data_IF_835724271076
#
_entry.id   IF_835724271076
#
_cell.length_a   1.000
_cell.length_b   1.000
_cell.length_c   1.000
_cell.angle_alpha   90.00
_cell.angle_beta   90.00
_cell.angle_gamma   90.00
#
_symmetry.space_group_name_H-M   'P 1'
#
loop_
_entity.id
_entity.type
_entity.pdbx_description
1 polymer ?
#
# COMPACT_ATOMS: atom_id res chain seq x y z
N UNK A 1 -30.86 -37.67 -6.02
CA UNK A 1 -31.94 -36.53 -6.92
C UNK A 1 -31.66 -35.32 -6.29
N UNK A 2 -30.70 -34.60 -5.44
CA UNK A 2 -30.98 -32.98 -5.10
C UNK A 2 -30.20 -31.75 -5.86
N UNK A 3 -30.93 -31.20 -6.56
CA UNK A 3 -30.32 -30.28 -7.27
C UNK A 3 -29.50 -28.94 -6.67
N UNK A 4 -27.75 -29.24 -7.19
CA UNK A 4 -27.35 -28.55 -7.00
C UNK A 4 -27.11 -27.16 -8.14
N UNK A 5 -28.00 -26.62 -7.44
CA UNK A 5 -28.01 -25.19 -8.17
C UNK A 5 -26.83 -24.15 -8.02
N UNK A 6 -25.98 -24.35 -9.21
CA UNK A 6 -24.83 -23.49 -9.58
C UNK A 6 -25.34 -21.94 -9.53
N UNK A 7 -24.95 -21.09 -8.57
CA UNK A 7 -25.08 -19.62 -8.80
C UNK A 7 -24.48 -19.20 -10.18
N UNK A 8 -24.44 -18.58 -11.49
CA UNK A 8 -23.75 -18.32 -12.36
C UNK A 8 -22.47 -17.35 -12.34
N UNK A 9 -21.71 -17.42 -12.69
CA UNK A 9 -20.08 -16.87 -11.87
C UNK A 9 -20.48 -15.56 -13.24
N UNK A 10 -21.56 -14.43 -13.23
CA UNK A 10 -21.57 -13.64 -14.32
C UNK A 10 -22.18 -12.06 -13.43
N UNK A 11 -22.15 -12.24 -12.43
CA UNK A 11 -22.65 -10.75 -12.06
C UNK A 11 -21.96 -9.49 -11.61
N UNK A 12 -20.77 -10.00 -11.63
CA UNK A 12 -19.28 -8.74 -11.31
C UNK A 12 -19.35 -7.98 -12.74
N UNK A 13 -19.53 -8.44 -14.19
CA UNK A 13 -19.17 -8.04 -15.22
C UNK A 13 -20.19 -7.22 -16.47
N UNK A 14 -21.09 -7.48 -15.67
CA UNK A 14 -22.43 -6.73 -16.26
C UNK A 14 -22.72 -5.53 -15.87
N UNK A 15 -22.42 -5.09 -14.54
CA UNK A 15 -22.63 -3.76 -14.03
C UNK A 15 -21.60 -2.59 -14.63
N UNK A 16 -20.21 -3.18 -15.33
CA UNK A 16 -19.03 -2.15 -15.62
C UNK A 16 -19.73 -1.76 -17.43
N UNK A 17 -20.22 -3.59 -18.07
CA UNK A 17 -20.58 -2.81 -19.28
C UNK A 17 -22.04 -1.90 -19.54
N UNK A 18 -22.92 -1.65 -18.86
CA UNK A 18 -24.04 -0.82 -18.81
C UNK A 18 -24.11 0.37 -18.47
N UNK A 19 -22.80 1.11 -17.82
CA UNK A 19 -22.49 2.47 -17.20
C UNK A 19 -22.47 3.28 -18.47
N UNK A 20 -21.32 3.32 -19.50
CA UNK A 20 -21.01 4.30 -21.13
C UNK A 20 -22.64 4.89 -20.86
N UNK A 21 -23.30 4.09 -21.48
CA UNK A 21 -25.38 4.47 -22.16
C UNK A 21 -25.69 5.22 -21.60
N UNK A 22 -25.79 5.77 -19.69
CA UNK A 22 -26.66 6.41 -19.23
C UNK A 22 -25.81 7.43 -19.04
N UNK A 23 -24.87 8.01 -19.57
CA UNK A 23 -24.23 9.00 -19.43
C UNK A 23 -24.76 10.06 -20.84
N UNK A 24 -26.29 10.31 -20.30
CA UNK A 24 -26.60 11.26 -20.84
C UNK A 24 -28.44 12.20 -20.23
N UNK A 25 -27.24 13.14 -20.13
CA UNK A 25 -28.05 14.34 -19.73
C UNK A 25 -27.45 15.36 -18.65
N UNK A 26 -26.09 15.94 -19.42
CA UNK A 26 -25.46 17.05 -17.91
C UNK A 26 -25.99 18.57 -18.30
N UNK A 27 -26.58 18.95 -17.60
CA UNK A 27 -27.21 20.24 -17.63
C UNK A 27 -26.03 21.00 -17.97
N UNK A 28 -25.20 22.02 -18.45
CA UNK A 28 -24.24 22.79 -18.42
C UNK A 28 -25.30 24.17 -18.16
N UNK A 29 -24.25 24.59 -16.28
CA UNK A 29 -24.83 25.85 -16.15
C UNK A 29 -23.07 26.35 -16.60
N UNK A 30 -23.83 27.67 -17.55
CA UNK A 30 -22.83 28.49 -18.26
C UNK A 30 -22.81 30.24 -17.30
N UNK A 31 -21.91 30.54 -16.57
CA UNK A 31 -21.85 31.70 -15.84
C UNK A 31 -21.65 32.48 -16.18
N UNK A 32 -22.95 33.22 -16.40
CA UNK A 32 -22.31 35.03 -17.28
C UNK A 32 -21.38 35.27 -16.46
N UNK A 33 -20.05 35.45 -16.15
CA UNK A 33 -19.01 36.53 -15.54
C UNK A 33 -19.45 38.01 -16.21
N UNK A 34 -19.93 38.81 -15.52
CA UNK A 34 -19.54 40.42 -15.94
C UNK A 34 -18.00 40.76 -15.43
N UNK A 35 -16.72 40.81 -17.01
CA UNK A 35 -15.95 41.78 -17.09
C UNK A 35 -16.21 43.13 -15.76
N UNK A 36 -15.11 43.44 -14.41
CA UNK A 36 -15.00 44.43 -14.05
C UNK A 36 -15.23 45.63 -14.59
N UNK A 37 -15.90 46.43 -14.30
CA UNK A 37 -16.46 48.25 -14.41
C UNK A 37 -14.78 48.90 -14.94
N UNK A 38 -13.93 48.77 -13.70
CA UNK A 38 -12.87 49.40 -13.30
C UNK A 38 -12.05 48.26 -13.89
N UNK A 39 -11.28 48.68 -14.46
CA UNK A 39 -9.42 48.42 -14.95
C UNK A 39 -8.71 47.66 -13.40
N UNK A 40 -9.07 46.51 -12.96
CA UNK A 40 -8.33 45.87 -11.48
C UNK A 40 -7.49 45.22 -11.82
N UNK A 41 -5.85 45.55 -11.08
CA UNK A 41 -5.05 44.40 -11.63
C UNK A 41 -5.05 43.22 -10.49
N UNK A 42 -6.13 42.46 -9.67
CA UNK A 42 -6.41 41.43 -9.36
C UNK A 42 -7.65 41.27 -9.09
N UNK A 43 -8.36 40.68 -10.09
CA UNK A 43 -10.17 40.05 -9.63
C UNK A 43 -9.99 38.39 -8.70
N UNK A 44 -10.75 38.64 -7.62
CA UNK A 44 -10.99 37.27 -7.07
C UNK A 44 -11.96 36.31 -8.01
N UNK A 45 -11.30 35.20 -7.50
CA UNK A 45 -11.78 33.78 -8.65
C UNK A 45 -13.14 33.53 -7.78
N UNK A 46 -14.03 33.17 -9.10
CA UNK A 46 -15.54 32.82 -9.03
C UNK A 46 -15.42 32.01 -7.77
N UNK A 47 -16.83 32.74 -6.47
CA UNK A 47 -16.98 30.86 -5.89
C UNK A 47 -17.40 29.85 -6.14
N UNK A 48 -17.89 29.63 -7.51
CA UNK A 48 -18.74 28.40 -8.28
C UNK A 48 -17.17 28.04 -8.69
N UNK A 49 -16.78 26.64 -8.88
CA UNK A 49 -15.96 25.71 -9.50
C UNK A 49 -16.74 24.89 -11.00
N UNK A 50 -15.54 24.65 -11.90
CA UNK A 50 -16.45 23.71 -12.64
C UNK A 50 -16.15 22.16 -12.14
N UNK A 51 -17.14 21.35 -12.64
CA UNK A 51 -16.77 19.73 -12.25
C UNK A 51 -15.69 19.39 -13.40
N UNK A 52 -15.04 20.03 -13.77
CA UNK A 52 -13.92 19.45 -14.44
C UNK A 52 -12.75 19.98 -13.25
N UNK A 53 -12.52 20.81 -12.57
CA UNK A 53 -11.87 21.07 -11.67
C UNK A 53 -11.67 20.35 -10.73
N UNK A 54 -13.16 20.23 -10.26
CA UNK A 54 -13.25 19.10 -9.13
C UNK A 54 -12.88 18.19 -9.01
N UNK A 55 -13.09 17.72 -10.32
CA UNK A 55 -12.75 16.07 -11.04
C UNK A 55 -10.89 16.16 -10.62
N UNK A 56 -10.17 17.46 -11.70
CA UNK A 56 -9.08 16.61 -11.82
C UNK A 56 -8.27 17.52 -10.58
N UNK A 57 -8.86 18.00 -9.64
CA UNK A 57 -7.76 18.65 -8.29
C UNK A 57 -7.94 17.18 -7.83
N UNK A 58 -9.21 16.62 -7.44
CA UNK A 58 -9.88 15.71 -6.85
C UNK A 58 -8.83 14.37 -7.24
N UNK A 59 -8.98 13.88 -8.06
CA UNK A 59 -7.84 12.47 -8.58
C UNK A 59 -6.71 13.09 -8.85
N UNK A 60 -6.08 14.27 -8.98
CA UNK A 60 -5.13 14.21 -9.11
C UNK A 60 -4.17 14.24 -7.45
N UNK A 61 -5.32 14.96 -6.47
CA UNK A 61 -4.99 14.55 -5.01
C UNK A 61 -4.74 13.41 -4.48
N UNK A 62 -5.75 12.35 -5.31
CA UNK A 62 -6.40 11.29 -5.01
C UNK A 62 -4.82 10.23 -5.32
N UNK A 63 -4.59 10.57 -6.37
CA UNK A 63 -3.25 10.09 -6.89
C UNK A 63 -1.74 9.83 -6.69
N UNK A 64 -1.61 11.22 -6.61
CA UNK A 64 -0.55 11.89 -5.18
C UNK A 64 0.00 10.87 -3.93
N UNK A 65 -1.74 10.83 -3.46
CA UNK A 65 -2.08 10.62 -2.07
C UNK A 65 -1.23 8.80 -2.00
N UNK A 66 -2.09 7.90 -2.62
CA UNK A 66 -1.95 6.96 -3.17
C UNK A 66 -0.65 6.36 -3.55
N UNK A 67 -0.55 7.42 -4.48
CA UNK A 67 0.89 7.12 -5.45
C UNK A 67 2.36 7.36 -4.39
N UNK A 68 2.39 8.06 -3.59
CA UNK A 68 3.80 8.86 -2.51
C UNK A 68 3.70 7.72 -1.09
N UNK A 69 2.60 6.96 -0.99
CA UNK A 69 2.27 5.96 0.04
C UNK A 69 2.71 4.56 -0.08
N UNK A 70 3.22 4.26 -0.93
CA UNK A 70 4.01 3.44 -1.32
C UNK A 70 5.30 2.91 -1.17
N UNK A 71 5.75 1.85 -0.34
CA UNK A 71 6.71 1.43 0.22
C UNK A 71 6.94 0.24 -0.31
N UNK A 72 7.49 -0.11 -1.57
CA UNK A 72 7.51 -1.68 -2.19
C UNK A 72 8.56 -2.16 -1.63
N UNK A 73 8.82 -3.02 -1.40
CA UNK A 73 9.88 -4.35 -0.55
C UNK A 73 10.82 -4.16 -1.59
N UNK A 74 11.74 -4.60 -1.08
CA UNK A 74 12.74 -4.70 -2.32
C UNK A 74 13.04 -5.74 -3.27
N UNK A 75 12.91 -5.64 -4.44
CA UNK A 75 12.96 -6.43 -5.77
C UNK A 75 13.71 -7.33 -5.84
N UNK A 76 14.15 -8.08 -6.64
CA UNK A 76 14.58 -9.41 -6.90
C UNK A 76 16.64 -8.74 -7.49
N UNK A 77 16.80 -9.32 -6.62
CA UNK A 77 18.91 -8.76 -7.59
C UNK A 77 19.08 -9.45 -8.91
N UNK A 78 19.81 -8.50 -9.62
CA UNK A 78 19.89 -8.79 -10.76
C UNK A 78 21.69 -8.92 -11.28
N UNK A 79 21.85 -9.89 -12.11
CA UNK A 79 23.65 -10.16 -12.75
C UNK A 79 23.93 -9.59 -13.45
N UNK A 80 22.73 -9.48 -14.87
CA UNK A 80 23.03 -8.84 -16.35
C UNK A 80 22.44 -7.35 -16.47
N UNK A 81 23.32 -7.05 -17.63
CA UNK A 81 22.85 -5.33 -18.04
C UNK A 81 22.41 -5.48 -19.42
N UNK A 82 21.63 -6.29 -19.90
CA UNK A 82 21.04 -5.97 -21.32
C UNK A 82 20.16 -4.79 -21.14
N UNK A 83 20.49 -3.28 -22.00
CA UNK A 83 19.59 -2.46 -22.05
C UNK A 83 18.35 -2.78 -22.66
N UNK A 84 17.80 -3.62 -23.26
CA UNK A 84 16.33 -3.69 -23.65
C UNK A 84 15.96 -4.63 -22.55
N UNK A 85 16.41 -5.51 -21.72
CA UNK A 85 15.91 -5.98 -20.22
C UNK A 85 15.79 -5.03 -19.18
N UNK A 86 16.23 -4.00 -19.17
CA UNK A 86 16.41 -2.84 -18.30
C UNK A 86 15.34 -1.90 -18.53
N UNK A 87 14.69 -1.83 -20.09
CA UNK A 87 13.44 -1.14 -20.33
C UNK A 87 12.13 -1.91 -19.97
N UNK A 88 11.75 -3.33 -20.14
CA UNK A 88 11.17 -4.31 -20.13
C UNK A 88 10.83 -4.48 -18.37
N UNK A 89 11.97 -4.41 -17.51
CA UNK A 89 11.91 -4.32 -16.36
C UNK A 89 11.21 -3.46 -15.49
N UNK A 90 12.16 -2.23 -15.99
CA UNK A 90 11.35 -0.82 -15.72
C UNK A 90 9.84 -0.47 -15.81
N UNK A 91 9.17 -0.93 -17.07
CA UNK A 91 7.88 -1.21 -17.14
C UNK A 91 7.21 -2.59 -15.95
N UNK A 92 7.50 -3.09 -16.26
CA UNK A 92 7.13 -4.08 -14.81
C UNK A 92 7.11 -3.45 -13.69
N UNK A 93 8.20 -2.83 -13.59
CA UNK A 93 8.18 -2.36 -12.42
C UNK A 93 7.42 -1.12 -11.91
N UNK A 94 7.16 -0.23 -13.02
CA UNK A 94 5.75 0.71 -13.10
C UNK A 94 4.69 -0.32 -13.21
N UNK A 95 4.70 -1.06 -13.72
CA UNK A 95 2.99 -2.02 -13.82
C UNK A 95 2.43 -2.58 -12.82
N UNK A 96 3.56 -3.08 -11.76
CA UNK A 96 3.47 -3.51 -10.01
C UNK A 96 3.23 -2.46 -9.16
N UNK A 97 3.63 -0.99 -9.60
CA UNK A 97 3.39 0.19 -8.71
C UNK A 97 1.87 0.30 -8.65
N UNK A 98 1.66 1.02 -10.45
CA UNK A 98 0.33 1.21 -10.02
C UNK A 98 -0.72 0.11 -10.33
N UNK A 99 -0.56 -1.15 -10.52
CA UNK A 99 -1.46 -2.32 -9.51
C UNK A 99 -1.55 -2.04 -8.37
N UNK A 100 -0.56 -1.83 -7.79
CA UNK A 100 -0.53 -1.69 -6.14
C UNK A 100 -1.42 -0.23 -5.58
N UNK A 101 -1.47 0.60 -6.19
CA UNK A 101 -1.89 2.32 -6.35
C UNK A 101 -3.60 1.91 -6.22
N UNK A 102 -3.89 1.09 -7.47
CA UNK A 102 -5.46 0.80 -7.90
C UNK A 102 -5.85 -0.11 -6.89
N UNK A 103 -5.32 -0.99 -6.34
CA UNK A 103 -5.59 -1.86 -4.78
C UNK A 103 -5.83 -0.97 -3.79
N UNK A 104 -4.69 -0.12 -3.45
CA UNK A 104 -4.91 0.59 -2.71
C UNK A 104 -5.92 2.00 -2.61
N UNK A 105 -6.69 2.32 -3.72
CA UNK A 105 -7.76 2.98 -4.10
C UNK A 105 -8.81 2.12 -3.91
N UNK A 106 -8.98 0.92 -3.96
CA UNK A 106 -9.85 0.02 -3.74
C UNK A 106 -10.04 -0.64 -2.74
N UNK A 107 -9.09 -0.68 -1.76
CA UNK A 107 -9.01 -1.14 -0.37
C UNK A 107 -8.44 -0.64 0.21
N UNK A 108 -8.24 1.05 0.55
CA UNK A 108 -7.42 1.48 1.73
C UNK A 108 -7.18 0.71 3.20
N UNK A 109 -7.90 0.47 3.46
CA UNK A 109 -8.20 -0.13 4.99
C UNK A 109 -7.18 -1.65 5.20
N UNK A 110 -7.26 -2.54 4.08
CA UNK A 110 -5.89 -3.24 3.80
C UNK A 110 -4.76 -2.88 3.53
N UNK A 111 -4.77 -2.16 3.51
CA UNK A 111 -3.01 -1.22 3.29
C UNK A 111 -3.22 -0.55 4.69
N UNK A 112 -3.66 -0.14 4.85
CA UNK A 112 -3.78 0.40 6.33
C UNK A 112 -3.48 -0.88 7.47
N UNK A 113 -4.20 -1.91 7.53
CA UNK A 113 -3.88 -3.06 7.77
C UNK A 113 -2.47 -3.50 8.00
N UNK A 114 -2.02 -4.13 6.42
CA UNK A 114 -0.86 -4.24 6.27
C UNK A 114 0.61 -3.31 7.15
N UNK A 115 -0.11 -2.25 6.67
CA UNK A 115 1.27 -1.02 7.90
C UNK A 115 1.09 -1.11 9.09
N UNK A 116 0.29 -1.36 9.56
CA UNK A 116 -0.08 -1.73 10.74
C UNK A 116 0.97 -3.15 11.62
N UNK A 117 0.54 -4.28 10.88
CA UNK A 117 1.09 -5.58 10.80
C UNK A 117 2.50 -5.02 10.72
N UNK A 118 2.97 -4.44 9.46
CA UNK A 118 4.86 -4.20 9.44
C UNK A 118 5.09 -3.72 10.76
N UNK A 119 5.04 -2.39 10.97
CA UNK A 119 5.14 -1.86 12.04
C UNK A 119 5.42 -3.03 13.24
N UNK A 120 4.15 -3.63 13.52
CA UNK A 120 4.47 -4.74 14.67
C UNK A 120 5.42 -5.19 14.58
N UNK A 121 6.00 -5.84 13.38
CA UNK A 121 6.69 -7.13 13.28
C UNK A 121 7.89 -6.27 13.24
N UNK A 122 8.11 -4.98 12.89
CA UNK A 122 9.02 -4.25 12.68
C UNK A 122 9.50 -4.18 14.14
N UNK A 123 8.43 -3.89 15.20
CA UNK A 123 8.69 -3.56 16.70
C UNK A 123 9.29 -4.31 17.10
N UNK A 124 8.64 -5.74 17.07
CA UNK A 124 9.01 -7.58 17.50
C UNK A 124 10.37 -7.88 17.15
N UNK A 125 10.73 -7.51 15.78
CA UNK A 125 12.10 -7.84 15.11
C UNK A 125 12.75 -7.11 15.95
N UNK A 126 12.76 -5.54 16.50
CA UNK A 126 13.70 -4.82 16.73
C UNK A 126 14.01 -4.95 18.40
N UNK A 127 12.88 -5.46 19.18
CA UNK A 127 13.27 -6.41 20.42
C UNK A 127 14.43 -7.43 20.82
N UNK A 128 13.95 -8.25 19.68
CA UNK A 128 14.82 -9.56 19.55
C UNK A 128 16.31 -8.87 18.68
N UNK A 129 16.29 -8.29 18.07
CA UNK A 129 17.58 -7.76 17.08
C UNK A 129 18.47 -6.96 18.44
N UNK A 130 17.87 -5.76 18.94
CA UNK A 130 18.76 -5.26 19.91
C UNK A 130 19.55 -5.79 21.17
N UNK A 131 19.45 -7.47 21.24
CA UNK A 131 19.86 -7.93 22.10
C UNK A 131 21.22 -8.18 21.37
N UNK A 132 21.10 -9.38 20.58
CA UNK A 132 22.10 -9.60 19.42
C UNK A 132 22.60 -8.33 19.15
N UNK A 133 22.33 -7.25 18.83
CA UNK A 133 23.06 -6.04 18.24
C UNK A 133 24.33 -5.22 19.19
N UNK A 134 23.40 -5.41 20.82
CA UNK A 134 24.65 -4.84 21.71
C UNK A 134 25.53 -5.65 21.93
N UNK A 135 25.34 -7.18 21.85
CA UNK A 135 26.79 -8.31 21.79
C UNK A 135 27.36 -7.67 20.82
N UNK A 136 27.17 -7.85 19.89
CA UNK A 136 27.65 -7.85 18.33
C UNK A 136 28.65 -6.00 18.42
N UNK A 137 28.10 -5.49 19.00
CA UNK A 137 28.41 -4.10 18.71
C UNK A 137 28.16 -3.31 17.75
N UNK A 138 27.25 -3.46 17.18
CA UNK A 138 26.32 -2.86 15.39
C UNK A 138 25.20 -2.02 15.98
N UNK A 139 24.77 -1.23 15.22
CA UNK A 139 23.66 0.11 15.26
C UNK A 139 22.52 -1.07 14.69
N UNK A 140 21.24 -0.95 15.98
CA UNK A 140 20.08 -1.62 15.35
C UNK A 140 19.32 -1.21 15.68
N UNK A 141 18.34 0.09 14.68
CA UNK A 141 16.95 0.65 14.88
C UNK A 141 15.93 -0.07 14.08
N UNK A 142 14.57 0.82 14.36
CA UNK A 142 13.68 0.70 13.92
C UNK A 142 13.99 0.61 12.56
N UNK A 143 14.65 1.21 11.67
CA UNK A 143 14.80 1.30 9.91
C UNK A 143 15.55 -0.09 9.88
N UNK A 144 16.39 -0.77 10.57
CA UNK A 144 17.14 -2.18 10.45
C UNK A 144 16.19 -3.01 9.99
N UNK A 145 14.96 -3.32 11.36
CA UNK A 145 14.35 -3.94 11.15
C UNK A 145 12.93 -4.14 9.79
N UNK A 146 12.90 -2.79 9.41
CA UNK A 146 11.99 -2.45 8.29
C UNK A 146 12.88 -2.95 7.26
N UNK A 147 14.01 -2.46 6.99
CA UNK A 147 14.82 -2.91 6.29
C UNK A 147 14.66 -4.21 5.77
N UNK A 148 15.14 -5.29 6.74
CA UNK A 148 15.48 -6.62 6.80
C UNK A 148 14.04 -7.34 6.65
N UNK A 149 12.81 -6.38 7.36
CA UNK A 149 11.61 -7.12 6.96
C UNK A 149 11.13 -7.01 5.58
N UNK A 150 11.60 -6.16 4.52
CA UNK A 150 11.03 -5.53 3.43
C UNK A 150 11.96 -6.74 2.06
N UNK A 151 13.33 -7.31 2.89
CA UNK A 151 13.85 -8.17 2.47
C UNK A 151 15.34 -7.49 1.83
N UNK A 152 15.87 -6.32 2.79
CA UNK A 152 16.78 -5.70 2.79
C UNK A 152 18.36 -6.55 2.51
N UNK A 153 18.20 -7.58 3.19
CA UNK A 153 19.14 -8.58 3.31
C UNK A 153 18.75 -9.65 2.17
N UNK A 154 20.39 -11.07 1.94
CA UNK A 154 20.04 -11.77 1.22
C UNK A 154 21.40 -13.31 1.73
N UNK A 155 21.02 -14.11 1.40
CA UNK A 155 22.09 -15.17 1.83
C UNK A 155 22.41 -15.70 0.43
N UNK A 156 23.84 -15.44 0.13
CA UNK A 156 24.25 -15.98 -1.18
C UNK A 156 25.33 -17.21 -0.48
N UNK A 157 25.63 -17.62 -1.58
CA UNK A 157 26.41 -19.16 -1.24
C UNK A 157 27.66 -18.81 -2.56
N UNK A 158 29.11 -18.77 -2.10
CA UNK A 158 29.39 -18.88 -3.96
C UNK A 158 29.97 -20.12 -4.12
N UNK A 159 29.97 -20.20 -5.18
CA UNK A 159 30.27 -21.56 -6.30
C UNK A 159 29.47 -22.66 -6.17
N UNK A 160 27.94 -22.41 -5.53
CA UNK A 160 27.30 -23.61 -5.33
C UNK A 160 26.23 -23.41 -6.69
N UNK A 161 26.57 -25.09 -7.34
CA UNK A 161 24.79 -24.92 -8.28
C UNK A 161 23.65 -24.39 -7.54
N UNK A 162 22.74 -24.22 -8.02
CA UNK A 162 21.56 -23.83 -7.69
C UNK A 162 21.12 -25.36 -6.83
N UNK A 163 21.14 -25.55 -5.44
CA UNK A 163 20.36 -26.55 -4.61
C UNK A 163 19.63 -26.91 -4.79
N UNK A 164 19.02 -27.58 -5.91
CA UNK A 164 17.12 -28.10 -6.24
C UNK A 164 16.77 -25.99 -7.00
N UNK A 165 15.48 -26.12 -6.85
CA UNK A 165 14.18 -25.17 -7.54
C UNK A 165 14.60 -24.10 -6.78
N UNK A 166 15.35 -23.88 -5.87
CA UNK A 166 15.61 -22.62 -4.71
C UNK A 166 16.97 -21.61 -5.59
N UNK A 167 16.31 -20.30 -5.44
CA UNK A 167 17.02 -19.05 -6.03
C UNK A 167 17.91 -18.65 -4.97
N UNK A 168 19.42 -18.58 -5.81
CA UNK A 168 20.71 -18.24 -5.57
C UNK A 168 20.78 -16.78 -6.02
N UNK A 169 20.19 -15.25 -5.20
CA UNK A 169 20.50 -14.99 -4.26
C UNK A 169 19.12 -15.17 -3.34
N UNK A 170 19.06 -15.34 -1.65
CA UNK A 170 17.93 -15.50 -0.99
C UNK A 170 17.53 -14.80 -0.36
N UNK A 171 16.35 -13.69 -0.67
CA UNK A 171 16.20 -13.19 0.55
C UNK A 171 15.39 -13.26 2.06
N UNK A 172 16.03 -12.88 2.44
CA UNK A 172 15.87 -13.21 4.28
C UNK A 172 15.26 -12.03 4.83
N UNK A 173 13.87 -12.36 6.05
CA UNK A 173 13.00 -12.02 6.43
C UNK A 173 13.85 -11.32 7.27
N UNK A 174 13.62 -10.36 8.65
CA UNK A 174 14.17 -10.15 9.67
C UNK A 174 14.22 -11.24 10.97
N UNK A 175 13.11 -11.77 10.57
CA UNK A 175 13.10 -13.05 11.19
C UNK A 175 14.23 -14.45 11.40
N UNK A 176 14.45 -14.72 9.66
CA UNK A 176 15.57 -15.38 8.95
C UNK A 176 16.78 -14.67 9.70
N UNK A 177 16.83 -13.72 10.13
CA UNK A 177 18.25 -13.23 10.48
C UNK A 177 18.49 -13.67 11.70
N UNK A 178 17.45 -13.08 12.36
CA UNK A 178 17.24 -13.63 14.19
C UNK A 178 17.58 -15.12 14.54
N UNK A 179 17.35 -16.15 13.46
CA UNK A 179 17.35 -17.20 14.00
C UNK A 179 18.79 -17.83 13.26
N UNK A 180 18.95 -17.66 12.47
CA UNK A 180 20.59 -17.62 11.54
C UNK A 180 21.69 -17.62 12.65
N UNK A 181 21.17 -16.13 13.55
CA UNK A 181 22.19 -15.74 14.21
C UNK A 181 21.96 -16.70 15.25
N UNK A 182 21.14 -17.13 15.87
CA UNK A 182 20.80 -17.77 17.20
C UNK A 182 21.10 -18.81 17.03
N UNK A 183 21.13 -19.58 16.11
CA UNK A 183 21.64 -21.13 15.47
C UNK A 183 23.28 -21.24 15.35
N UNK A 184 23.72 -20.01 15.53
CA UNK A 184 25.20 -19.66 15.15
C UNK A 184 25.73 -20.00 13.43
N UNK A 185 24.79 -20.37 12.52
CA UNK A 185 25.26 -19.87 11.26
C UNK A 185 25.86 -18.47 10.54
N UNK A 186 25.13 -17.59 11.84
CA UNK A 186 26.01 -15.91 11.18
C UNK A 186 26.54 -15.49 12.48
N UNK A 187 28.15 -15.49 12.34
CA UNK A 187 28.52 -14.95 13.88
C UNK A 187 28.23 -13.50 14.44
N UNK A 188 28.21 -12.81 13.84
CA UNK A 188 27.93 -10.94 13.95
C UNK A 188 26.29 -10.47 13.09
N UNK A 189 25.74 -9.91 13.23
CA UNK A 189 24.45 -9.25 13.02
C UNK A 189 25.41 -8.24 11.50
N UNK A 190 24.82 -8.14 10.35
CA UNK A 190 25.16 -7.61 9.51
C UNK A 190 25.45 -6.06 9.85
N UNK A 191 26.74 -5.29 9.63
CA UNK A 191 26.98 -4.53 10.24
C UNK A 191 26.71 -3.20 8.51
N UNK A 192 25.46 -2.49 9.01
CA UNK A 192 24.74 -1.27 8.06
C UNK A 192 24.55 -0.29 9.09
N UNK A 193 25.00 1.08 8.24
CA UNK A 193 24.84 2.28 9.09
C UNK A 193 23.56 2.68 8.74
N UNK A 194 22.94 3.34 9.71
CA UNK A 194 21.41 4.32 9.64
C UNK A 194 21.52 5.11 8.32
N UNK A 195 22.27 5.70 7.80
CA UNK A 195 22.69 6.39 7.14
C UNK A 195 22.71 5.97 5.59
N UNK A 196 23.12 4.76 5.51
CA UNK A 196 23.59 3.60 4.39
C UNK A 196 21.88 3.66 4.16
N UNK A 197 21.34 3.33 4.93
CA UNK A 197 19.88 2.62 4.73
C UNK A 197 19.01 3.82 4.33
N UNK A 198 19.16 5.36 4.78
CA UNK A 198 18.50 6.29 4.51
C UNK A 198 18.68 6.36 2.63
N UNK A 199 20.19 6.78 2.62
CA UNK A 199 20.51 7.27 0.86
C UNK A 199 20.07 6.17 -0.03
N UNK A 200 20.17 4.60 0.26
CA UNK A 200 19.61 4.14 -0.50
C UNK A 200 18.22 4.20 -0.60
N UNK A 201 17.23 4.50 0.31
CA UNK A 201 15.59 5.08 0.14
C UNK A 201 15.37 6.00 -0.73
N UNK A 202 15.08 5.65 -1.64
CA UNK A 202 14.51 6.34 -3.26
C UNK A 202 13.45 7.65 -3.01
N UNK A 203 12.82 7.63 -1.98
CA UNK A 203 11.55 8.18 -1.42
C UNK A 203 11.83 10.04 -1.52
N UNK A 204 11.23 10.42 -2.79
CA UNK A 204 11.67 11.75 -3.20
C UNK A 204 10.86 12.38 -1.93
N UNK A 205 12.01 13.21 -0.82
CA UNK A 205 11.37 13.95 0.13
C UNK A 205 10.78 14.88 -0.20
N UNK A 206 10.91 15.73 -1.43
CA UNK A 206 10.60 17.29 -2.10
C UNK A 206 8.89 16.03 -2.68
N UNK A 207 8.97 15.21 -3.61
CA UNK A 207 7.51 14.74 -3.27
C UNK A 207 6.87 14.36 -2.63
N UNK A 208 7.10 13.93 -1.16
CA UNK A 208 6.28 14.04 -0.17
C UNK A 208 5.47 15.34 0.22
N UNK A 209 7.02 16.03 0.35
CA UNK A 209 6.28 17.49 0.87
C UNK A 209 5.15 17.96 -0.05
N UNK A 210 5.02 18.06 -1.36
CA UNK A 210 4.15 18.60 -1.94
C UNK A 210 3.18 17.68 -1.88
N UNK A 211 2.92 16.43 -1.92
CA UNK A 211 2.12 15.34 -1.29
C UNK A 211 1.05 15.84 -0.36
N UNK A 212 1.85 16.06 0.40
CA UNK A 212 1.72 16.52 2.18
C UNK A 212 1.03 17.80 1.85
N UNK A 213 1.39 18.91 1.09
CA UNK A 213 1.12 20.19 1.16
C UNK A 213 -0.58 20.34 0.34
N UNK A 214 -0.76 19.43 -0.86
CA UNK A 214 -1.38 19.02 -1.88
C UNK A 214 -2.73 18.30 -0.36
N UNK A 215 -2.77 17.49 0.01
CA UNK A 215 -3.08 17.02 1.08
C UNK A 215 -3.79 18.30 2.25
N UNK A 216 -3.09 18.80 2.66
CA UNK A 216 -3.69 19.98 3.40
C UNK A 216 -4.22 20.76 3.02
N UNK A 217 -3.66 21.14 1.78
CA UNK A 217 -4.53 22.27 1.13
C UNK A 217 -6.01 21.79 0.60
N UNK A 218 -6.26 20.81 0.33
CA UNK A 218 -7.32 19.89 -0.50
C UNK A 218 -8.02 19.77 1.03
N UNK A 219 -8.08 20.22 2.05
CA UNK A 219 -8.49 19.64 3.63
C UNK A 219 -8.72 21.30 3.81
N UNK A 220 -8.15 21.93 3.52
CA UNK A 220 -8.10 23.47 3.65
C UNK A 220 -9.36 24.25 3.11
N UNK A 221 -9.47 23.40 2.09
CA UNK A 221 -10.39 24.13 0.86
C UNK A 221 -11.56 23.37 1.18
N UNK A 222 -11.75 22.34 0.93
CA UNK A 222 -12.73 21.04 1.57
C UNK A 222 -13.53 22.03 3.33
N UNK A 223 -12.85 22.70 4.06
CA UNK A 223 -13.21 22.72 5.57
C UNK A 223 -13.91 24.56 5.28
N UNK A 224 -12.84 25.25 4.51
CA UNK A 224 -13.14 26.90 4.00
C UNK A 224 -14.72 26.89 3.73
N UNK A 225 -15.09 25.99 2.49
CA UNK A 225 -16.62 25.65 1.89
C UNK A 225 -17.50 25.57 2.73
N UNK A 226 -17.11 24.05 3.54
CA UNK A 226 -18.16 24.16 4.53
C UNK A 226 -18.87 25.31 5.34
N UNK A 227 -17.63 25.81 6.23
CA UNK A 227 -17.66 27.11 6.95
C UNK A 227 -18.56 27.97 6.01
N UNK A 228 -18.38 28.38 4.50
CA UNK A 228 -19.11 29.15 4.27
C UNK A 228 -20.23 28.85 3.62
N UNK A 229 -20.82 27.38 3.92
CA UNK A 229 -22.13 26.60 3.35
C UNK A 229 -21.99 26.71 1.99
N UNK A 230 -20.48 26.49 1.50
CA UNK A 230 -20.80 26.53 -0.15
C UNK A 230 -20.99 25.02 -0.47
N UNK A 231 -21.02 24.67 -1.79
CA UNK A 231 -21.51 23.46 -1.66
C UNK A 231 -20.40 22.48 -1.85
N UNK A 232 -20.37 21.30 -1.31
CA UNK A 232 -19.04 20.76 -0.91
C UNK A 232 -19.55 19.14 -2.31
N UNK A 233 -18.41 18.46 -2.87
CA UNK A 233 -18.75 17.70 -3.70
C UNK A 233 -18.53 16.20 -3.31
N UNK A 234 -19.37 15.36 -3.46
CA UNK A 234 -18.98 13.64 -2.98
C UNK A 234 -17.62 13.68 -3.05
N UNK A 235 -16.77 13.74 -4.29
CA UNK A 235 -15.42 13.71 -4.42
C UNK A 235 -14.59 14.16 -3.28
N UNK A 236 -14.61 15.73 -2.85
CA UNK A 236 -14.44 16.52 -2.36
C UNK A 236 -13.97 15.57 -0.55
N UNK A 237 -15.16 14.79 -0.30
CA UNK A 237 -15.07 13.45 0.42
C UNK A 237 -14.41 12.79 0.35
N UNK A 238 -14.56 11.55 -0.78
CA UNK A 238 -13.38 10.79 -1.04
C UNK A 238 -11.65 11.44 -1.26
N UNK A 239 -11.66 12.83 -1.51
CA UNK A 239 -10.18 13.09 -1.43
C UNK A 239 -9.63 13.02 0.30
N UNK A 240 -10.83 13.65 1.48
CA UNK A 240 -10.82 13.63 2.48
C UNK A 240 -10.52 12.93 3.56
N UNK A 241 -11.43 11.20 2.64
CA UNK A 241 -11.24 10.12 3.19
C UNK A 241 -9.59 9.51 2.87
N UNK A 242 -9.06 9.72 1.88
CA UNK A 242 -7.72 9.15 1.29
C UNK A 242 -6.73 10.12 1.62
N UNK A 243 -7.03 11.18 2.20
CA UNK A 243 -5.81 12.50 3.03
C UNK A 243 -5.93 11.55 4.79
N UNK A 244 -6.99 11.63 5.09
CA UNK A 244 -6.72 10.79 6.30
C UNK A 244 -6.23 9.49 6.41
N UNK A 245 -6.43 8.47 5.58
CA UNK A 245 -5.47 7.49 5.53
C UNK A 245 -4.25 7.45 4.78
N UNK A 246 -4.15 8.45 4.20
CA UNK A 246 -2.36 8.43 3.85
C UNK A 246 -2.02 9.57 5.09
N UNK A 247 -1.96 10.35 6.06
CA UNK A 247 -1.44 10.51 7.21
C UNK A 247 -1.45 9.30 8.20
N UNK A 248 -2.69 8.54 8.69
CA UNK A 248 -2.13 7.45 9.00
C UNK A 248 -0.86 6.66 8.55
N UNK A 249 -1.15 6.48 7.55
CA UNK A 249 -0.19 5.36 6.60
C UNK A 249 1.08 6.36 6.62
N UNK A 250 1.44 7.25 6.81
CA UNK A 250 2.67 7.86 6.62
C UNK A 250 3.49 8.33 8.13
N UNK A 251 2.37 8.17 9.32
CA UNK A 251 3.03 8.10 10.46
C UNK A 251 3.81 6.64 10.56
N UNK A 252 2.76 5.95 10.72
CA UNK A 252 2.97 4.26 10.41
C UNK A 252 4.28 3.79 10.18
N UNK A 253 4.75 4.40 8.70
CA UNK A 253 5.84 4.37 7.87
C UNK A 253 7.20 5.32 7.93
N UNK A 254 6.76 6.06 8.68
CA UNK A 254 8.12 7.19 9.32
C UNK A 254 9.27 6.91 8.77
N UNK A 255 9.48 5.46 9.50
CA UNK A 255 10.37 4.57 9.70
C UNK A 255 11.13 3.62 8.59
N UNK A 256 10.30 3.75 7.57
CA UNK A 256 10.14 2.41 6.32
C UNK A 256 10.68 2.88 5.70
N UNK A 257 11.72 2.62 4.78
CA UNK A 257 12.80 3.06 3.98
C UNK A 257 11.71 2.98 2.57
N UNK A 258 11.63 3.53 1.52
CA UNK A 258 10.75 3.65 0.20
C UNK A 258 12.01 3.10 -1.18
N UNK A 259 11.33 2.30 -1.72
CA UNK A 259 11.88 1.84 -2.94
C UNK A 259 13.65 1.80 -3.17
N UNK A 260 14.07 0.81 -1.92
CA UNK A 260 15.24 0.27 -2.02
C UNK A 260 15.56 -0.45 -3.02
N UNK A 261 16.29 -0.71 -3.79
CA UNK A 261 16.67 -1.48 -4.72
C UNK A 261 17.66 -2.64 -4.82
N UNK A 262 18.58 -2.20 -3.89
CA UNK A 262 19.90 -2.76 -3.51
C UNK A 262 19.34 -3.82 -2.26
N UNK A 263 19.52 -5.24 -1.92
CA UNK A 263 19.61 -5.82 -1.11
C UNK A 263 21.16 -5.72 -0.25
N UNK A 264 21.65 -6.04 1.13
CA UNK A 264 22.86 -6.45 1.48
C UNK A 264 23.07 -8.01 1.89
N UNK A 265 23.89 -8.68 1.09
CA UNK A 265 24.76 -10.02 1.02
C UNK A 265 25.34 -10.54 2.45
N UNK A 266 24.85 -11.37 2.19
CA UNK A 266 25.35 -12.22 3.81
C UNK A 266 25.94 -13.72 3.08
N UNK A 267 26.91 -13.49 3.14
CA UNK A 267 27.66 -14.95 2.23
C UNK A 267 27.34 -16.06 3.77
N UNK A 268 26.82 -17.08 3.33
CA UNK A 268 26.96 -18.01 3.87
C UNK A 268 27.54 -19.72 2.96
N UNK A 269 28.46 -19.97 4.11
CA UNK A 269 29.50 -21.06 3.48
C UNK A 269 29.66 -22.51 3.74
N UNK A 270 28.86 -23.30 4.12
CA UNK A 270 28.24 -23.68 3.07
C UNK A 270 26.76 -23.41 3.21
N UNK A 271 26.04 -23.36 2.03
CA UNK A 271 24.80 -23.07 2.23
C UNK A 271 23.82 -24.42 2.35
N UNK A 272 23.71 -25.15 3.71
CA UNK A 272 23.37 -26.35 3.87
C UNK A 272 21.38 -26.28 3.49
N UNK A 273 21.30 -27.89 3.32
CA UNK A 273 19.98 -27.89 3.31
C UNK A 273 18.95 -27.86 4.73
N UNK A 274 19.66 -28.04 5.48
CA UNK A 274 19.00 -27.23 6.62
C UNK A 274 18.63 -25.91 7.05
N UNK A 275 19.92 -24.85 6.62
CA UNK A 275 19.82 -23.65 6.75
C UNK A 275 18.42 -22.87 5.85
N UNK A 276 18.17 -23.98 4.69
CA UNK A 276 17.91 -23.90 3.76
C UNK A 276 15.80 -23.78 4.35
N UNK A 277 16.15 -24.88 5.13
CA UNK A 277 14.31 -25.32 5.44
C UNK A 277 14.77 -24.64 6.61
N UNK A 278 14.88 -24.09 7.45
CA UNK A 278 15.43 -22.82 8.95
C UNK A 278 14.08 -21.75 8.17
N UNK A 279 15.03 -21.14 6.81
CA UNK A 279 14.30 -20.12 6.34
C UNK A 279 13.19 -20.16 5.32
N UNK A 280 12.69 -21.12 4.98
CA UNK A 280 11.52 -21.76 4.77
C UNK A 280 10.64 -21.19 6.16
N UNK A 281 10.92 -21.90 6.96
CA UNK A 281 9.94 -22.03 7.93
C UNK A 281 9.96 -20.87 8.73
N UNK A 282 10.58 -20.20 8.82
CA UNK A 282 10.44 -18.96 9.21
C UNK A 282 10.28 -17.40 8.09
N UNK A 283 9.90 -18.20 7.00
CA UNK A 283 9.33 -17.54 5.83
C UNK A 283 7.69 -17.12 6.51
N UNK A 284 7.34 -15.61 5.70
CA UNK A 284 6.20 -14.76 5.78
C UNK A 284 5.07 -15.26 4.91
N UNK A 285 3.95 -15.60 5.23
CA UNK A 285 2.64 -16.38 4.20
C UNK A 285 2.14 -15.15 3.66
N UNK A 286 2.02 -15.01 2.06
CA UNK A 286 1.10 -13.81 1.65
C UNK A 286 -0.27 -14.47 1.39
N UNK A 287 -0.92 -12.87 1.93
CA UNK A 287 -1.88 -13.02 2.72
C UNK A 287 -2.77 -12.96 1.72
N UNK A 288 -2.76 -12.27 0.74
CA UNK A 288 -3.86 -11.34 -0.45
C UNK A 288 -3.73 -12.96 -1.31
N UNK A 289 -2.49 -13.34 -1.52
CA UNK A 289 -2.18 -14.26 -2.72
C UNK A 289 -2.67 -15.47 -2.58
N UNK A 290 -2.62 -15.86 -0.99
CA UNK A 290 -3.51 -17.42 -0.45
C UNK A 290 -4.94 -17.22 -0.61
N UNK A 291 -5.31 -16.38 -0.24
CA UNK A 291 -6.71 -15.77 -0.38
C UNK A 291 -7.54 -16.12 -1.77
N UNK A 292 -6.42 -15.58 -2.87
CA UNK A 292 -6.80 -15.54 -4.03
C UNK A 292 -6.38 -16.76 -5.11
N UNK A 293 -5.64 -17.38 -4.25
CA UNK A 293 -5.11 -18.40 -4.43
C UNK A 293 -6.11 -19.35 -5.62
N UNK A 294 -7.12 -19.86 -4.96
CA UNK A 294 -8.06 -20.46 -5.67
C UNK A 294 -8.56 -19.27 -6.44
N UNK A 295 -9.25 -18.74 -6.79
CA UNK A 295 -9.52 -17.84 -7.80
C UNK A 295 -9.22 -17.83 -9.05
N UNK A 296 -7.88 -17.13 -8.35
CA UNK A 296 -6.83 -16.33 -9.78
C UNK A 296 -6.09 -18.01 -10.06
N UNK A 297 -6.12 -19.21 -9.55
CA UNK A 297 -5.38 -20.35 -9.93
C UNK A 297 -3.51 -19.96 -10.18
N UNK A 298 -3.49 -19.21 -8.67
CA UNK A 298 -1.89 -18.48 -8.68
C UNK A 298 -1.02 -19.68 -8.13
N UNK A 299 0.09 -19.81 -8.95
CA UNK A 299 1.39 -20.84 -8.52
C UNK A 299 2.29 -20.31 -7.26
N UNK A 300 2.36 -20.91 -5.88
CA UNK A 300 3.25 -20.81 -5.05
C UNK A 300 4.55 -19.85 -5.52
N UNK A 301 4.91 -19.16 -4.72
CA UNK A 301 5.89 -18.69 -4.69
C UNK A 301 6.73 -19.19 -4.23
N UNK A 302 8.45 -19.18 -5.46
CA UNK A 302 9.49 -20.01 -5.68
C UNK A 302 10.08 -19.51 -4.54
N UNK A 303 10.82 -20.43 -3.37
CA UNK A 303 11.88 -19.98 -2.72
C UNK A 303 12.93 -19.28 -2.67
N UNK A 304 13.31 -18.30 -1.74
CA UNK A 304 13.96 -16.55 -2.18
C UNK A 304 13.50 -16.01 -3.48
N UNK A 305 12.33 -16.01 -3.53
CA UNK A 305 11.60 -15.06 -3.98
C UNK A 305 11.26 -13.93 -3.21
N UNK A 306 11.35 -12.45 -3.66
CA UNK A 306 11.20 -11.29 -2.97
C UNK A 306 10.30 -11.25 -2.37
N UNK A 307 10.59 -10.83 -0.98
CA UNK A 307 9.12 -10.65 -0.06
C UNK A 307 8.27 -9.80 -0.98
N UNK A 308 7.10 -10.29 -0.62
CA UNK A 308 5.75 -9.46 -0.75
C UNK A 308 5.30 -8.69 0.36
N UNK A 309 4.95 -7.74 0.39
CA UNK A 309 4.12 -6.61 1.11
C UNK A 309 2.98 -7.27 1.86
N UNK A 310 2.12 -8.08 1.78
CA UNK A 310 1.42 -8.72 2.06
C UNK A 310 1.89 -9.90 2.69
N UNK A 311 3.00 -9.97 2.85
CA UNK A 311 3.63 -10.98 3.55
C UNK A 311 3.86 -10.90 5.44
N UNK A 312 3.32 -11.85 6.17
CA UNK A 312 2.73 -11.77 7.64
C UNK A 312 3.01 -13.30 7.89
N UNK A 313 3.33 -12.71 9.40
CA UNK A 313 3.34 -14.31 10.37
C UNK A 313 2.38 -14.43 10.82
N UNK A 314 2.57 -16.07 11.32
CA UNK A 314 1.29 -16.97 11.09
C UNK A 314 0.66 -17.31 13.13
N UNK A 315 0.75 -16.46 13.82
CA UNK A 315 -0.56 -16.86 14.72
C UNK A 315 -1.58 -15.68 15.03
N UNK A 316 -0.93 -13.96 15.09
CA UNK A 316 -1.35 -13.20 15.92
C UNK A 316 -2.14 -12.38 14.50
N UNK A 317 -1.94 -12.71 13.40
CA UNK A 317 -2.35 -11.61 11.82
C UNK A 317 -4.01 -12.48 11.51
N UNK A 318 -4.42 -13.27 12.24
CA UNK A 318 -5.97 -14.13 11.82
C UNK A 318 -6.76 -12.85 12.93
N UNK A 319 -6.22 -12.52 14.21
CA UNK A 319 -7.50 -11.69 14.82
C UNK A 319 -6.57 -9.97 14.48
N UNK A 320 -5.71 -9.53 13.97
CA UNK A 320 -4.96 -8.80 14.60
C UNK A 320 -5.20 -7.95 12.92
N UNK A 321 -4.89 -8.25 11.42
CA UNK A 321 -5.37 -7.60 10.35
C UNK A 321 -6.69 -7.73 10.20
N UNK A 322 -7.32 -8.09 10.09
CA UNK A 322 -9.01 -7.91 10.50
C UNK A 322 -9.45 -6.57 11.06
N UNK A 323 -9.00 -6.83 12.47
CA UNK A 323 -9.01 -5.91 13.31
C UNK A 323 -9.12 -4.55 12.67
N UNK A 324 -7.35 -4.43 12.17
CA UNK A 324 -7.12 -2.80 11.87
C UNK A 324 -7.92 -2.95 10.18
N UNK A 325 -8.23 -4.02 9.99
CA UNK A 325 -9.02 -3.59 8.45
C UNK A 325 -10.48 -2.85 8.80
N UNK A 326 -11.13 -3.37 9.62
CA UNK A 326 -12.41 -2.90 10.34
C UNK A 326 -12.28 -1.68 10.82
N UNK A 327 -10.97 -0.93 11.92
CA UNK A 327 -10.68 0.31 11.88
C UNK A 327 -10.60 1.09 10.83
N UNK A 328 -9.51 0.55 9.73
CA UNK A 328 -9.62 1.45 8.42
C UNK A 328 -11.08 1.42 7.98
N UNK A 329 -11.99 0.63 7.79
CA UNK A 329 -12.78 0.60 7.03
C UNK A 329 -14.23 0.99 7.58
N UNK A 330 -14.32 1.29 9.10
CA UNK A 330 -14.74 2.61 9.91
C UNK A 330 -14.83 4.22 9.53
N UNK A 331 -13.37 4.07 9.48
CA UNK A 331 -12.66 5.09 9.15
C UNK A 331 -12.96 6.05 8.01
N UNK A 332 -12.91 4.65 6.93
CA UNK A 332 -12.97 5.22 5.47
C UNK A 332 -13.96 5.82 4.93
N UNK A 333 -15.34 4.65 5.59
CA UNK A 333 -16.69 4.71 5.09
C UNK A 333 -17.53 5.67 5.83
N UNK A 334 -16.83 6.40 7.34
CA UNK A 334 -17.60 6.52 8.31
C UNK A 334 -17.33 8.03 7.58
N UNK A 335 -16.25 8.48 6.68
CA UNK A 335 -16.18 10.05 6.28
C UNK A 335 -17.19 10.30 4.95
N UNK A 336 -17.06 9.15 4.16
CA UNK A 336 -18.36 8.82 2.98
C UNK A 336 -19.41 9.27 3.66
N UNK A 337 -20.08 8.77 4.77
CA UNK A 337 -20.97 8.96 5.03
C UNK A 337 -20.90 10.32 5.76
N UNK A 338 -20.28 11.56 5.86
CA UNK A 338 -20.87 12.82 5.76
C UNK A 338 -21.40 13.44 4.19
N UNK A 339 -20.94 12.54 3.51
CA UNK A 339 -22.20 12.82 1.80
C UNK A 339 -23.95 12.43 1.92
N UNK A 340 -24.38 12.19 3.11
CA UNK A 340 -25.22 11.47 3.05
C UNK A 340 -26.48 12.03 2.18
N UNK A 341 -26.62 13.39 2.77
CA UNK A 341 -28.01 14.24 2.50
C UNK A 341 -27.33 15.09 1.38
N UNK A 342 -26.19 14.89 0.75
CA UNK A 342 -25.77 15.32 -0.57
C UNK A 342 -26.37 15.51 -1.96
N UNK A 343 -26.95 16.65 -2.23
CA UNK A 343 -27.59 16.86 -4.41
C UNK A 343 -26.72 15.76 -5.00
N UNK A 344 -27.05 14.70 -5.48
CA UNK A 344 -26.58 13.75 -7.04
C UNK A 344 -27.59 14.23 -8.25
N UNK A 345 -27.04 13.88 -9.00
CA UNK A 345 -27.85 14.27 -10.45
C UNK A 345 -29.30 13.04 -10.28
N UNK A 346 -28.82 11.63 -9.55
CA UNK A 346 -29.94 11.35 -9.85
C UNK A 346 -30.52 10.40 -8.37
N UNK A 347 -31.25 10.15 -8.07
CA UNK A 347 -31.93 8.92 -6.80
C UNK A 347 -31.07 8.03 -6.64
N UNK A 348 -30.62 7.10 -7.94
CA UNK A 348 -29.99 5.59 -7.75
C UNK A 348 -28.68 6.36 -7.72
N UNK A 349 -27.78 7.36 -8.18
CA UNK A 349 -26.31 7.57 -7.75
C UNK A 349 -26.33 7.91 -6.00
N UNK A 350 -27.67 8.65 -5.94
CA UNK A 350 -27.25 8.55 -4.13
C UNK A 350 -27.59 7.78 -2.80
N UNK A 351 -28.45 6.84 -3.54
CA UNK A 351 -28.88 5.46 -2.77
C UNK A 351 -27.32 4.17 -3.19
N UNK A 352 -26.80 4.49 -4.47
CA UNK A 352 -25.52 4.10 -4.38
C UNK A 352 -24.62 4.56 -3.47
N UNK A 353 -24.42 5.68 -3.24
CA UNK A 353 -23.64 6.16 -2.10
C UNK A 353 -23.85 5.77 -1.06
N UNK A 354 -24.89 5.93 -0.60
CA UNK A 354 -25.35 5.35 1.18
C UNK A 354 -24.94 3.85 1.18
N UNK A 355 -25.19 3.10 -0.23
CA UNK A 355 -24.89 1.43 -0.37
C UNK A 355 -23.76 1.51 -0.10
N UNK A 356 -22.96 2.31 -0.82
CA UNK A 356 -21.42 1.91 -0.41
C UNK A 356 -20.90 2.11 0.76
N UNK A 357 -20.89 3.67 1.26
CA UNK A 357 -20.82 4.09 2.09
C UNK A 357 -21.31 2.98 3.20
N UNK A 358 -22.43 2.81 3.61
CA UNK A 358 -22.50 1.70 4.21
C UNK A 358 -21.52 -0.28 4.15
N UNK A 359 -21.45 -0.10 3.47
CA UNK A 359 -20.87 -1.51 2.80
C UNK A 359 -19.17 -1.60 2.87
N UNK A 360 -18.60 -0.22 2.61
CA UNK A 360 -17.17 -0.11 2.98
C UNK A 360 -17.02 0.29 4.56
N UNK A 361 -18.31 0.68 5.60
CA UNK A 361 -18.24 0.77 6.83
C UNK A 361 -18.12 -0.84 7.57
N UNK A 362 -19.25 -1.46 6.99
CA UNK A 362 -19.67 -3.03 8.00
C UNK A 362 -19.40 -3.73 7.55
N UNK A 363 -18.59 -4.03 6.28
CA UNK A 363 -18.54 -5.57 5.40
C UNK A 363 -16.88 -6.01 6.42
N UNK A 364 -16.04 -4.71 6.24
CA UNK A 364 -14.77 -5.66 7.06
C UNK A 364 -15.07 -5.82 8.47
N UNK A 365 -15.91 -5.40 8.76
CA UNK A 365 -16.50 -5.01 10.39
C UNK A 365 -16.88 -6.24 10.81
N UNK A 366 -17.81 -7.08 9.97
CA UNK A 366 -18.73 -7.93 10.36
C UNK A 366 -17.75 -9.52 9.95
N UNK A 367 -17.23 -9.01 8.74
CA UNK A 367 -16.25 -10.04 8.16
C UNK A 367 -15.27 -10.11 9.81
N UNK A 368 -15.12 -9.43 10.34
CA UNK A 368 -14.06 -9.62 11.61
C UNK A 368 -15.00 -10.34 12.98
N UNK A 369 -15.82 -9.68 12.92
CA UNK A 369 -17.15 -10.37 14.15
C UNK A 369 -17.19 -11.95 14.05
N UNK A 370 -17.99 -12.36 12.95
CA UNK A 370 -17.96 -13.65 12.14
C UNK A 370 -16.72 -14.66 11.91
N UNK A 371 -15.32 -14.66 12.26
CA UNK A 371 -14.17 -15.21 12.41
C UNK A 371 -13.50 -15.13 12.68
#
# INVERSE_FOLDING_TARGET
QLLQMKLPRWSSYFLAFYLPPLVQAYTVFETNCSAPVITSNYVSSPNTRGTLDILWSSLFTIFACTWTLQHPNVPKQRDEDTKWKNVKWGLKKFGRSTLRMLSTILAPELIIAAACDDFIAARENLKKMKKYAKRDKVPWTLRHSYYANMGGAEAASQGSAPLGPYLNPYHLTGANIITLRRNGYISKLPYIKEAEIKDRSKGDVLVKIIALGQIVWSIFQIVVRAVRRLPVSPLDVAVAAYAVCAVIIYFIYWGKPQRVDYAHTIQLDPMTHEILQLIKFNGNRRIFREEMKELLKLQPAPMGAPISMDSSKRPWYKMRVPAFAALGAVQFGGIHAIAWNFAFPSTFELIFWRCASIYMTAAPLCAWLLF
#
